data_IF_590680316745
#
_entry.id   IF_590680316745
#
_cell.length_a   1.000
_cell.length_b   1.000
_cell.length_c   1.000
_cell.angle_alpha   90.00
_cell.angle_beta   90.00
_cell.angle_gamma   90.00
#
_symmetry.space_group_name_H-M   'P 1'
#
loop_
_entity.id
_entity.type
_entity.pdbx_description
1 polymer ?
#
# COMPACT_ATOMS: atom_id res chain seq x y z
N UNK A 1 27.52 9.47 -21.57
CA UNK A 1 27.55 10.08 -20.24
C UNK A 1 26.55 8.29 -19.26
N UNK A 2 26.73 7.90 -18.20
CA UNK A 2 26.26 7.47 -17.47
C UNK A 2 24.81 7.30 -16.78
N UNK A 3 23.96 6.56 -17.27
CA UNK A 3 22.71 6.71 -16.07
C UNK A 3 22.78 6.47 -14.91
N UNK A 4 22.63 7.62 -14.12
CA UNK A 4 22.37 7.17 -12.59
C UNK A 4 21.17 5.65 -12.17
N UNK A 5 21.51 5.57 -11.15
CA UNK A 5 20.88 3.99 -10.37
C UNK A 5 19.47 4.73 -11.19
N UNK A 6 19.02 5.62 -10.37
CA UNK A 6 17.47 6.39 -10.36
C UNK A 6 17.50 6.00 -11.98
N UNK A 7 18.08 6.61 -12.56
CA UNK A 7 17.69 6.52 -14.37
C UNK A 7 17.46 5.40 -15.00
N UNK A 8 18.47 4.42 -14.47
CA UNK A 8 18.15 3.25 -14.79
C UNK A 8 16.84 2.13 -14.22
N UNK A 9 16.86 2.25 -13.18
CA UNK A 9 15.41 2.10 -12.38
C UNK A 9 13.89 2.31 -13.20
N UNK A 10 14.06 3.61 -13.05
CA UNK A 10 12.55 4.35 -14.14
C UNK A 10 12.88 3.71 -15.71
N UNK A 11 13.57 3.13 -16.01
CA UNK A 11 14.00 2.69 -17.25
C UNK A 11 13.14 1.53 -17.62
N UNK A 12 13.77 0.37 -16.79
CA UNK A 12 13.50 -0.42 -16.23
C UNK A 12 12.13 -0.54 -15.92
N UNK A 13 11.62 0.57 -15.39
CA UNK A 13 10.26 0.24 -14.56
C UNK A 13 9.13 0.46 -15.64
N UNK A 14 9.51 1.41 -16.85
CA UNK A 14 8.71 1.98 -17.41
C UNK A 14 8.54 0.64 -18.77
N UNK A 15 9.01 -0.25 -19.18
CA UNK A 15 9.68 -1.09 -20.35
C UNK A 15 8.78 -2.14 -19.53
N UNK A 16 8.37 -2.41 -18.09
CA UNK A 16 7.83 -3.26 -17.50
C UNK A 16 6.18 -3.08 -17.46
N UNK A 17 5.81 -2.04 -17.38
CA UNK A 17 4.85 -1.12 -17.75
C UNK A 17 4.79 -1.08 -18.46
N UNK A 18 5.02 -1.31 -19.56
CA UNK A 18 4.79 -1.09 -21.32
C UNK A 18 4.43 -2.65 -21.48
N UNK A 19 4.48 -3.57 -20.87
CA UNK A 19 4.75 -4.88 -20.71
C UNK A 19 3.46 -5.53 -20.28
N UNK A 20 2.77 -4.81 -19.52
CA UNK A 20 1.51 -5.24 -19.33
C UNK A 20 1.15 -5.35 -17.65
N UNK A 21 2.73 -5.27 -17.21
CA UNK A 21 2.64 -5.32 -15.49
C UNK A 21 2.31 -4.11 -14.70
N UNK A 22 1.98 -4.26 -13.60
CA UNK A 22 1.43 -3.18 -12.97
C UNK A 22 2.81 -2.92 -11.66
N UNK A 23 3.51 -1.73 -11.20
CA UNK A 23 4.16 -1.38 -10.83
C UNK A 23 3.91 -1.10 -9.21
N UNK A 24 4.31 -1.54 -7.90
CA UNK A 24 4.01 -1.59 -6.51
C UNK A 24 4.99 -0.83 -5.74
N UNK A 25 4.91 0.13 -5.76
CA UNK A 25 5.72 1.03 -4.27
C UNK A 25 5.03 0.50 -3.15
N UNK A 26 6.10 -0.28 -2.61
CA UNK A 26 6.29 -1.25 -1.07
C UNK A 26 6.64 -0.58 -0.10
N UNK A 27 6.01 -0.49 1.03
CA UNK A 27 6.98 0.75 2.17
C UNK A 27 6.73 2.38 2.35
N UNK A 28 5.64 2.37 1.71
CA UNK A 28 5.58 4.09 1.68
C UNK A 28 5.42 4.41 2.71
N UNK A 29 6.16 6.26 2.70
CA UNK A 29 6.53 6.77 4.07
C UNK A 29 7.68 6.45 4.96
N UNK A 30 8.42 5.09 4.63
CA UNK A 30 9.47 4.74 5.21
C UNK A 30 11.17 5.48 5.14
N UNK A 31 10.76 6.22 3.54
CA UNK A 31 12.18 6.83 3.63
C UNK A 31 11.62 8.11 2.93
N UNK A 32 12.20 9.05 2.52
CA UNK A 32 12.19 10.16 2.20
C UNK A 32 11.68 10.46 1.12
N UNK A 33 12.42 9.16 0.53
CA UNK A 33 12.46 9.58 -1.62
C UNK A 33 11.26 9.18 -1.83
N UNK A 34 10.34 8.37 -0.91
CA UNK A 34 9.03 7.80 -1.64
C UNK A 34 8.01 9.20 -2.21
N UNK A 35 7.87 10.36 -1.68
CA UNK A 35 7.49 11.67 -2.94
C UNK A 35 8.16 11.35 -4.33
N UNK A 36 9.42 11.58 -4.12
CA UNK A 36 10.06 11.23 -5.01
C UNK A 36 9.97 10.20 -6.36
N UNK A 37 10.03 9.66 -6.13
CA UNK A 37 9.74 8.22 -6.62
C UNK A 37 8.11 7.97 -7.26
N UNK A 38 7.14 8.71 -6.26
CA UNK A 38 5.75 8.68 -7.24
C UNK A 38 5.35 10.00 -8.01
N UNK A 39 6.35 11.01 -8.29
CA UNK A 39 6.50 12.15 -9.32
C UNK A 39 7.37 11.31 -10.55
N UNK A 40 8.42 10.94 -10.72
CA UNK A 40 8.86 10.63 -11.54
C UNK A 40 8.77 8.96 -12.34
N UNK A 41 8.63 8.16 -11.11
CA UNK A 41 8.01 6.76 -11.80
C UNK A 41 6.72 6.23 -11.83
N UNK A 42 6.21 5.56 -13.10
CA UNK A 42 4.95 4.70 -13.54
C UNK A 42 4.37 4.00 -12.38
N UNK A 43 4.06 4.77 -10.67
CA UNK A 43 3.73 3.52 -9.90
C UNK A 43 1.84 3.64 -10.43
N UNK A 44 1.28 2.16 -9.93
CA UNK A 44 0.66 1.80 -10.42
C UNK A 44 -0.46 1.31 -8.95
N UNK A 45 0.22 1.30 -7.97
CA UNK A 45 -0.34 0.93 -6.64
C UNK A 45 1.07 1.71 -5.25
N UNK A 46 0.30 1.76 -4.20
CA UNK A 46 1.45 1.39 -3.28
C UNK A 46 0.57 1.40 -2.05
N UNK A 47 1.56 0.47 -1.47
CA UNK A 47 1.91 -0.21 -0.07
C UNK A 47 2.14 0.29 0.79
N UNK A 48 1.11 0.73 2.35
CA UNK A 48 0.92 1.60 3.47
C UNK A 48 1.16 0.31 4.19
N UNK A 49 2.53 0.66 5.31
CA UNK A 49 2.72 -0.22 6.39
C UNK A 49 1.96 0.59 7.52
N UNK A 50 1.07 -0.25 8.37
CA UNK A 50 0.68 0.06 9.21
C UNK A 50 1.55 0.14 10.59
N UNK A 51 2.73 0.16 10.77
CA UNK A 51 3.62 0.49 11.36
C UNK A 51 3.70 1.48 11.95
N UNK A 52 3.57 2.30 10.71
CA UNK A 52 3.33 3.57 10.98
C UNK A 52 2.84 4.19 12.01
N UNK A 53 1.86 3.68 12.37
CA UNK A 53 1.08 4.44 13.39
C UNK A 53 1.61 3.86 14.49
N UNK A 54 2.20 2.51 14.92
CA UNK A 54 2.62 2.16 16.25
C UNK A 54 4.74 2.75 16.70
N UNK A 55 4.82 3.45 15.14
CA UNK A 55 5.94 4.23 15.31
C UNK A 55 5.88 5.30 16.43
N UNK A 56 7.17 5.50 16.63
CA UNK A 56 7.37 7.08 17.15
C UNK A 56 6.16 7.84 17.06
N UNK A 57 5.42 8.88 17.56
CA UNK A 57 4.52 9.87 17.35
C UNK A 57 4.49 11.17 18.17
N UNK A 58 5.41 11.45 18.63
CA UNK A 58 5.51 12.46 19.33
C UNK A 58 4.63 13.81 19.91
N UNK A 59 3.95 14.36 18.44
CA UNK A 59 2.93 15.12 18.44
C UNK A 59 1.86 14.65 17.74
N UNK A 60 1.03 12.88 17.81
CA UNK A 60 0.28 12.84 17.42
C UNK A 60 -0.15 12.53 15.89
N UNK A 61 0.15 13.07 15.14
CA UNK A 61 0.55 13.22 13.51
C UNK A 61 0.05 12.25 12.61
N UNK A 62 0.37 10.76 13.29
CA UNK A 62 0.52 9.99 12.13
C UNK A 62 -0.87 9.73 11.27
N UNK A 63 -1.55 9.48 12.16
CA UNK A 63 -2.89 9.47 11.52
C UNK A 63 -3.51 10.30 10.56
N UNK A 64 -3.14 11.34 10.64
CA UNK A 64 -3.18 13.02 9.78
C UNK A 64 -1.98 12.16 8.74
N UNK A 65 -1.22 12.15 8.95
CA UNK A 65 -0.15 12.04 7.62
C UNK A 65 -0.88 10.79 6.94
N UNK A 66 -1.51 10.01 7.09
CA UNK A 66 -1.62 8.51 6.56
C UNK A 66 -3.21 8.53 5.75
N UNK A 67 -4.01 9.80 6.87
CA UNK A 67 -5.33 9.97 5.85
C UNK A 67 -4.56 10.62 4.56
N UNK A 68 -4.22 11.96 4.95
CA UNK A 68 -2.92 12.68 3.27
C UNK A 68 -2.53 11.53 2.34
N UNK A 69 -1.99 10.49 3.06
CA UNK A 69 -1.16 9.81 1.72
C UNK A 69 -2.74 8.82 0.92
N UNK A 70 -2.97 8.80 2.00
CA UNK A 70 -4.47 7.90 0.86
C UNK A 70 -5.42 8.66 0.14
N UNK A 71 -5.48 10.16 0.67
CA UNK A 71 -6.04 10.97 -0.54
C UNK A 71 -5.05 11.32 -1.50
N UNK A 72 -4.18 11.77 -1.13
CA UNK A 72 -3.28 12.16 -2.22
C UNK A 72 -3.14 10.95 -3.51
N UNK A 73 -2.97 9.41 -2.72
CA UNK A 73 -3.50 8.06 -3.89
C UNK A 73 -4.38 8.27 -4.04
N UNK A 74 -5.70 8.39 -3.71
CA UNK A 74 -6.67 8.46 -4.45
C UNK A 74 -6.83 9.77 -5.42
N UNK A 75 -6.52 10.36 -5.08
CA UNK A 75 -6.07 11.73 -5.78
C UNK A 75 -5.68 11.74 -7.27
N UNK A 76 -4.33 11.12 -7.25
CA UNK A 76 -3.73 10.37 -8.43
C UNK A 76 -3.82 9.04 -8.87
N UNK A 77 -5.33 8.62 -8.96
CA UNK A 77 -5.83 7.17 -8.82
C UNK A 77 -4.97 6.09 -8.84
N UNK A 78 -4.13 6.31 -7.93
CA UNK A 78 -3.40 4.86 -7.59
C UNK A 78 -3.98 4.08 -6.88
N UNK A 79 -4.05 2.38 -6.74
CA UNK A 79 -4.58 2.21 -5.76
C UNK A 79 -3.24 1.63 -4.74
N UNK A 80 -4.11 1.82 -3.42
CA UNK A 80 -3.77 1.76 -2.28
C UNK A 80 -3.79 0.36 -1.32
N UNK A 81 -3.17 -0.02 -0.76
CA UNK A 81 -3.00 -1.04 -0.04
C UNK A 81 -2.49 -1.23 1.37
N UNK A 82 -3.23 -0.83 2.66
CA UNK A 82 -2.81 -0.79 3.71
C UNK A 82 -2.52 -2.33 4.24
N UNK A 83 -1.09 -1.99 4.60
CA UNK A 83 -0.70 -3.39 5.41
C UNK A 83 -0.55 -3.50 6.44
N UNK A 84 -0.76 -4.77 7.30
CA UNK A 84 -0.52 -4.95 8.61
C UNK A 84 -1.87 -4.74 9.42
N UNK A 85 -2.94 -4.29 9.40
CA UNK A 85 -4.21 -4.27 9.40
C UNK A 85 -4.52 -5.25 10.89
N UNK A 86 -4.51 -5.14 11.73
CA UNK A 86 -4.66 -5.89 12.93
C UNK A 86 -6.16 -5.90 13.68
N UNK A 87 -7.11 -4.30 13.68
CA UNK A 87 -8.20 -4.08 14.70
C UNK A 87 -9.18 -3.79 14.01
N UNK A 88 -10.42 -3.84 14.20
CA UNK A 88 -11.01 -3.70 13.94
C UNK A 88 -11.55 -1.83 13.66
N UNK A 89 -10.88 -1.32 14.71
CA UNK A 89 -10.66 0.61 14.47
C UNK A 89 -9.56 0.81 13.38
N UNK A 90 -8.91 0.08 13.42
CA UNK A 90 -7.55 0.53 11.77
C UNK A 90 -8.35 0.23 10.78
N UNK A 91 -9.12 -1.01 10.56
CA UNK A 91 -10.11 -1.09 9.34
C UNK A 91 -10.86 -0.32 9.26
N UNK A 92 -11.44 0.77 10.36
CA UNK A 92 -12.61 1.52 10.21
C UNK A 92 -12.16 2.98 9.62
N UNK A 93 -11.37 3.00 10.35
CA UNK A 93 -10.50 4.46 10.07
C UNK A 93 -10.05 4.48 8.70
N UNK A 94 -9.46 3.49 8.37
CA UNK A 94 -8.80 2.97 7.09
C UNK A 94 -10.20 3.41 5.54
N UNK A 95 -11.11 2.58 5.80
CA UNK A 95 -12.55 2.91 5.34
C UNK A 95 -12.98 4.61 5.15
N UNK A 96 -12.93 5.08 6.49
CA UNK A 96 -13.04 6.58 6.32
C UNK A 96 -12.28 7.38 6.02
N UNK A 97 -10.96 6.37 5.49
CA UNK A 97 -10.18 7.56 5.04
C UNK A 97 -9.90 7.55 3.65
N UNK A 98 -10.40 6.21 2.94
CA UNK A 98 -11.05 6.30 1.51
C UNK A 98 -10.00 5.13 0.94
N UNK A 99 -9.44 4.14 1.84
CA UNK A 99 -8.95 2.84 1.28
C UNK A 99 -9.52 1.83 1.23
N UNK A 100 -9.42 1.25 0.33
CA UNK A 100 -10.22 0.63 -0.38
C UNK A 100 -9.68 -0.93 0.02
N UNK A 101 -8.37 -1.18 -0.15
CA UNK A 101 -7.49 -2.73 0.06
C UNK A 101 -7.08 -2.31 1.74
N UNK A 102 -7.08 -3.85 1.69
CA UNK A 102 -5.84 -3.87 3.45
C UNK A 102 -5.86 -5.36 3.58
N UNK A 103 -4.57 -5.60 3.88
CA UNK A 103 -4.35 -6.93 4.49
C UNK A 103 -3.62 -7.16 6.03
N UNK A 104 -3.49 -8.03 6.44
CA UNK A 104 -2.89 -7.75 7.99
C UNK A 104 -3.98 -9.05 8.64
N UNK A 105 -3.71 -9.62 9.98
CA UNK A 105 -4.24 -10.53 10.80
C UNK A 105 -5.53 -10.30 11.01
N UNK A 106 -6.18 -9.04 11.21
CA UNK A 106 -7.75 -8.88 10.59
C UNK A 106 -8.23 -9.47 9.98
N UNK A 107 -7.85 -9.57 8.90
CA UNK A 107 -8.44 -10.16 7.42
C UNK A 107 -8.29 -11.57 7.52
N UNK A 108 -7.06 -11.80 7.43
CA UNK A 108 -6.54 -13.66 7.97
C UNK A 108 -5.34 -13.61 8.08
N UNK A 109 -4.77 -14.23 8.90
CA UNK A 109 -3.73 -14.61 9.51
C UNK A 109 -2.72 -15.60 8.12
N UNK A 110 -1.58 -15.91 8.46
CA UNK A 110 -0.77 -16.70 7.52
C UNK A 110 -1.39 -18.26 7.57
N UNK A 111 -1.61 -19.09 6.54
CA UNK A 111 -2.37 -20.11 6.80
C UNK A 111 -1.80 -20.75 5.85
N UNK A 112 -2.39 -22.55 6.06
CA UNK A 112 -1.79 -23.60 4.95
C UNK A 112 -3.24 -22.84 3.75
N UNK A 113 -2.68 -23.54 2.63
CA UNK A 113 -3.08 -23.43 1.46
C UNK A 113 -4.71 -23.99 1.29
N UNK A 114 -4.99 -25.02 2.04
CA UNK A 114 -6.35 -25.55 2.48
C UNK A 114 -6.95 -24.74 3.28
N UNK A 115 -6.68 -24.07 4.02
CA UNK A 115 -7.45 -23.27 4.71
C UNK A 115 -7.78 -22.22 4.24
N UNK A 116 -6.87 -21.52 3.57
CA UNK A 116 -7.20 -20.29 2.48
C UNK A 116 -8.11 -20.20 1.44
N UNK A 117 -8.41 -21.72 0.94
CA UNK A 117 -8.95 -22.18 -0.14
C UNK A 117 -10.53 -21.86 0.88
N UNK A 118 -10.86 -22.82 2.11
CA UNK A 118 -11.98 -22.92 2.65
C UNK A 118 -12.34 -21.45 2.68
N UNK A 119 -11.27 -20.53 3.48
CA UNK A 119 -12.00 -18.94 3.85
C UNK A 119 -12.53 -18.46 2.45
N UNK A 120 -11.98 -18.42 1.38
CA UNK A 120 -12.39 -18.05 0.62
C UNK A 120 -13.98 -18.51 0.28
N UNK A 121 -13.85 -19.71 0.01
CA UNK A 121 -15.31 -20.39 -0.18
C UNK A 121 -16.40 -20.13 0.40
N UNK A 122 -16.54 -19.71 1.80
CA UNK A 122 -16.81 -19.18 2.98
C UNK A 122 -17.17 -17.58 2.87
N UNK A 123 -16.29 -16.82 2.20
CA UNK A 123 -16.76 -15.82 1.76
C UNK A 123 -17.65 -15.06 0.47
N UNK A 124 -17.85 -16.13 -0.41
CA UNK A 124 -18.32 -16.37 -1.89
C UNK A 124 -19.87 -16.86 -1.40
N UNK A 125 -19.56 -17.72 -0.64
CA UNK A 125 -21.20 -17.86 0.28
C UNK A 125 -21.68 -16.77 1.16
N UNK A 126 -21.49 -16.01 1.52
CA UNK A 126 -21.88 -15.11 2.44
C UNK A 126 -22.39 -13.59 1.65
N UNK A 127 -21.76 -13.44 0.23
CA UNK A 127 -21.69 -12.75 -0.67
C UNK A 127 -22.97 -12.95 -1.28
#
# INVERSE_FOLDING_TARGET
>A
AYATDSEMIFSVVEKLRQGGFRILMDDFGSGYSSLNMLKEAPVDEIKLDMRFLSAADPYGRAEEILHMIITMGNHMKLSIIAEGVETEQQKVMLQGFGCNKAQGYFYARPMREAEYTELLKKEKAEN
#
